data_IF_052879267906
#
_entry.id   IF_052879267906
#
_cell.length_a   1.000
_cell.length_b   1.000
_cell.length_c   1.000
_cell.angle_alpha   90.00
_cell.angle_beta   90.00
_cell.angle_gamma   90.00
#
_symmetry.space_group_name_H-M   'P 1'
#
loop_
_entity.id
_entity.type
_entity.pdbx_description
1 polymer ?
#
# COMPACT_ATOMS: atom_id res chain seq x y z
N UNK A 1 7.83 27.06 46.29
CA UNK A 1 7.74 27.86 47.35
C UNK A 1 6.13 28.01 47.74
N UNK A 2 5.81 28.14 48.92
CA UNK A 2 4.23 27.74 49.63
C UNK A 2 3.85 29.38 49.51
N UNK A 3 2.52 29.56 49.84
CA UNK A 3 1.19 30.35 50.06
C UNK A 3 0.54 29.63 50.20
N UNK A 4 -0.36 30.65 50.85
CA UNK A 4 -1.26 29.66 51.83
C UNK A 4 -3.21 29.83 51.75
N UNK A 5 -3.64 28.66 52.09
CA UNK A 5 -5.09 28.24 52.70
C UNK A 5 -5.46 29.62 53.49
N UNK A 6 -6.25 30.29 53.44
CA UNK A 6 -7.23 31.28 54.23
C UNK A 6 -8.65 31.62 53.39
N UNK A 7 -9.29 30.32 54.69
CA UNK A 7 -10.66 30.55 54.53
C UNK A 7 -11.68 31.75 55.79
N UNK A 8 -12.39 32.23 54.58
CA UNK A 8 -13.25 33.21 55.73
C UNK A 8 -14.95 33.16 54.88
N UNK A 9 -15.40 32.60 55.96
CA UNK A 9 -17.22 32.42 55.37
C UNK A 9 -17.42 33.76 56.05
N UNK A 10 -18.17 34.51 55.09
CA UNK A 10 -18.86 35.80 54.77
C UNK A 10 -20.52 35.26 54.24
N UNK A 11 -21.32 34.71 54.78
CA UNK A 11 -22.24 34.90 54.31
C UNK A 11 -23.71 35.93 53.90
N UNK A 12 -24.58 35.79 52.75
CA UNK A 12 -25.15 36.74 51.98
C UNK A 12 -25.47 37.87 51.94
N UNK A 13 -25.57 38.49 50.68
CA UNK A 13 -25.79 39.28 49.91
C UNK A 13 -26.07 38.86 48.56
N UNK A 14 -26.87 38.77 47.90
CA UNK A 14 -27.54 38.74 46.03
C UNK A 14 -26.98 39.78 45.82
N UNK A 15 -26.09 40.26 45.68
CA UNK A 15 -25.66 40.98 44.50
C UNK A 15 -26.05 40.34 43.23
N UNK A 16 -26.79 41.05 42.47
CA UNK A 16 -27.06 41.24 40.64
C UNK A 16 -26.04 41.87 40.52
N UNK A 17 -24.83 41.20 40.50
CA UNK A 17 -23.80 41.62 38.99
C UNK A 17 -24.08 41.35 38.01
N UNK A 18 -24.16 42.58 36.93
CA UNK A 18 -24.15 42.25 35.57
C UNK A 18 -22.66 41.82 35.42
N UNK A 19 -22.01 40.37 35.31
CA UNK A 19 -21.41 39.87 34.72
C UNK A 19 -21.44 40.15 33.55
N UNK A 20 -20.85 40.98 32.79
CA UNK A 20 -20.56 41.44 31.39
C UNK A 20 -19.32 40.46 31.31
N UNK A 21 -19.55 39.49 30.95
CA UNK A 21 -18.39 38.40 30.22
C UNK A 21 -17.67 39.32 29.27
N UNK A 22 -16.53 40.26 29.81
CA UNK A 22 -15.32 40.53 28.76
C UNK A 22 -15.11 39.04 27.79
N UNK A 23 -15.66 38.95 27.16
CA UNK A 23 -14.63 37.96 26.24
C UNK A 23 -13.07 38.77 26.05
N UNK A 24 -12.54 37.41 26.36
CA UNK A 24 -10.55 37.59 26.39
C UNK A 24 -11.01 37.08 24.90
N UNK A 25 -10.09 38.46 24.09
CA UNK A 25 -10.16 37.71 22.80
C UNK A 25 -8.76 37.68 22.67
N UNK A 26 -8.08 36.74 22.56
CA UNK A 26 -6.62 36.20 21.62
C UNK A 26 -6.30 36.62 20.25
N UNK A 27 -5.25 36.97 20.14
CA UNK A 27 -4.54 37.55 19.03
C UNK A 27 -4.55 36.03 18.15
N UNK A 28 -4.45 36.30 16.49
CA UNK A 28 -4.62 34.73 16.00
C UNK A 28 -2.76 34.28 16.23
N UNK A 29 -2.35 33.28 16.20
CA UNK A 29 -1.31 32.50 16.20
C UNK A 29 -0.46 32.06 15.11
N UNK A 30 -1.24 33.09 13.75
CA UNK A 30 -0.46 32.91 12.71
C UNK A 30 -1.33 33.84 11.53
N UNK A 31 -1.41 34.22 10.23
CA UNK A 31 -2.01 35.05 9.28
C UNK A 31 -3.54 33.93 8.89
N UNK A 32 -4.54 34.89 9.00
CA UNK A 32 -6.14 34.34 9.04
C UNK A 32 -6.27 34.07 7.62
N UNK A 33 -6.97 32.99 7.43
CA UNK A 33 -7.48 33.45 5.69
C UNK A 33 -8.04 34.52 5.36
N UNK A 34 -8.09 35.10 4.12
CA UNK A 34 -8.23 35.95 3.23
C UNK A 34 -7.87 37.14 3.64
N UNK A 35 -6.81 37.20 4.75
CA UNK A 35 -6.16 38.83 4.66
C UNK A 35 -5.76 39.69 4.01
N UNK A 36 -4.97 39.02 2.63
CA UNK A 36 -4.39 39.52 1.78
C UNK A 36 -5.80 40.37 0.70
N UNK A 37 -6.79 39.86 1.46
CA UNK A 37 -8.64 40.60 0.01
C UNK A 37 -8.25 41.70 0.83
N UNK A 38 -8.02 42.98 -0.31
CA UNK A 38 -8.55 44.27 -0.45
C UNK A 38 -9.87 44.14 -0.55
N UNK A 39 -10.57 44.74 1.15
CA UNK A 39 -11.90 44.90 1.23
C UNK A 39 -12.24 46.13 1.05
N UNK A 40 -11.90 47.72 0.71
CA UNK A 40 -12.06 48.58 0.24
C UNK A 40 -12.65 48.82 -1.34
N UNK A 41 -11.85 48.03 -2.16
CA UNK A 41 -12.82 47.68 -3.32
C UNK A 41 -13.31 46.17 -3.90
N UNK A 42 -14.10 46.27 -3.30
CA UNK A 42 -14.96 44.65 -3.01
C UNK A 42 -15.34 44.55 -4.69
N UNK A 43 -15.99 45.56 -5.40
CA UNK A 43 -16.84 45.18 -6.94
C UNK A 43 -15.96 45.06 -7.53
N UNK A 44 -14.48 45.74 -7.13
CA UNK A 44 -13.28 45.59 -8.47
C UNK A 44 -12.63 44.36 -9.17
N UNK A 45 -12.80 43.89 -7.72
CA UNK A 45 -12.54 41.90 -7.60
C UNK A 45 -13.15 41.23 -8.14
N UNK A 46 -12.49 40.11 -9.20
CA UNK A 46 -12.75 39.32 -10.04
C UNK A 46 -13.54 38.11 -8.99
N UNK A 47 -14.57 38.24 -9.35
CA UNK A 47 -15.14 36.93 -8.44
C UNK A 47 -14.70 35.17 -8.81
N UNK A 48 -15.15 34.61 -8.25
CA UNK A 48 -15.03 32.98 -8.74
C UNK A 48 -15.96 32.60 -9.89
N UNK A 49 -17.32 33.13 -10.17
CA UNK A 49 -18.15 32.48 -10.87
C UNK A 49 -18.57 31.54 -11.49
N UNK A 50 -18.01 30.75 -10.94
CA UNK A 50 -18.11 28.64 -10.80
C UNK A 50 -17.75 28.31 -9.68
N UNK A 51 -18.42 27.16 -9.37
CA UNK A 51 -18.37 26.14 -8.25
C UNK A 51 -16.70 25.61 -8.32
N UNK A 52 -16.40 25.54 -9.77
CA UNK A 52 -15.30 24.28 -10.15
C UNK A 52 -13.60 25.23 -9.37
N UNK A 53 -13.62 26.38 -9.99
CA UNK A 53 -12.35 27.84 -9.42
C UNK A 53 -12.61 27.67 -8.55
N UNK A 54 -13.57 27.94 -7.44
CA UNK A 54 -13.27 28.10 -6.03
C UNK A 54 -12.91 26.69 -5.18
N UNK A 55 -13.52 25.82 -5.82
CA UNK A 55 -13.44 24.33 -5.01
C UNK A 55 -11.86 24.43 -5.76
N UNK A 56 -11.51 24.43 -6.36
CA UNK A 56 -9.87 24.13 -7.20
C UNK A 56 -8.89 25.05 -6.46
N UNK A 57 -9.71 26.00 -5.57
CA UNK A 57 -8.70 27.02 -4.67
C UNK A 57 -8.58 26.63 -3.47
N UNK A 58 -10.11 26.14 -2.92
CA UNK A 58 -9.89 25.58 -1.70
C UNK A 58 -9.13 23.90 -1.44
N UNK A 59 -9.26 23.08 -2.23
CA UNK A 59 -8.49 21.80 -2.43
C UNK A 59 -6.94 22.60 -2.36
N UNK A 60 -6.33 23.13 -2.79
CA UNK A 60 -5.19 23.97 -2.75
C UNK A 60 -4.49 24.75 -1.55
N UNK A 61 -6.13 25.10 -0.68
CA UNK A 61 -5.59 25.52 0.27
C UNK A 61 -5.63 24.94 1.18
N UNK A 62 -6.85 23.55 1.69
CA UNK A 62 -6.58 22.57 2.37
C UNK A 62 -5.57 21.74 2.44
N UNK A 63 -4.35 21.42 1.02
CA UNK A 63 -3.14 20.63 1.42
C UNK A 63 -2.25 21.65 2.31
N UNK A 64 -2.25 22.77 2.36
CA UNK A 64 -1.46 23.65 2.64
C UNK A 64 -1.46 23.52 4.41
N UNK A 65 -0.08 23.45 5.07
CA UNK A 65 -0.34 23.13 6.72
C UNK A 65 -0.58 24.68 7.66
N UNK A 66 -1.42 24.37 8.42
CA UNK A 66 -1.94 25.53 9.53
C UNK A 66 -1.59 25.71 10.68
N UNK A 67 -2.02 26.48 11.39
CA UNK A 67 -1.69 26.01 12.67
C UNK A 67 -2.43 25.98 13.53
N UNK A 68 -3.73 25.96 13.33
CA UNK A 68 -4.86 25.48 13.74
C UNK A 68 -4.98 23.55 13.68
N UNK A 69 -6.24 23.46 14.42
CA UNK A 69 -6.51 21.88 14.23
C UNK A 69 -7.02 21.65 13.01
N UNK A 70 -6.64 20.71 12.33
CA UNK A 70 -6.72 20.32 11.00
C UNK A 70 -7.47 18.66 11.14
N UNK A 71 -8.30 18.41 9.95
CA UNK A 71 -8.46 16.76 9.84
C UNK A 71 -7.27 16.15 9.96
N UNK A 72 -6.34 16.80 8.75
CA UNK A 72 -4.79 15.98 8.63
C UNK A 72 -4.26 15.59 9.95
N UNK A 73 -4.12 16.09 10.40
CA UNK A 73 -3.00 15.96 12.06
C UNK A 73 -3.76 14.76 12.82
N UNK A 74 -4.96 14.59 12.81
CA UNK A 74 -5.92 13.17 13.29
C UNK A 74 -5.40 12.23 12.31
N UNK A 75 -5.67 12.21 11.29
CA UNK A 75 -6.52 11.18 10.41
C UNK A 75 -5.20 10.60 9.88
N UNK A 76 -3.88 11.20 9.45
CA UNK A 76 -2.46 11.03 8.71
C UNK A 76 -1.75 11.78 9.20
N UNK A 77 -0.38 10.10 9.99
CA UNK A 77 0.94 10.53 10.41
C UNK A 77 1.78 11.20 9.75
N UNK A 78 2.38 12.27 10.39
CA UNK A 78 3.68 12.59 9.13
C UNK A 78 4.22 11.78 8.68
N UNK A 79 4.71 11.63 7.21
CA UNK A 79 5.48 11.08 6.21
C UNK A 79 6.98 11.24 6.86
N UNK A 80 7.52 10.34 7.84
CA UNK A 80 9.18 10.07 7.58
C UNK A 80 9.71 9.91 6.24
N UNK A 81 11.08 11.23 6.35
CA UNK A 81 11.61 11.27 5.23
C UNK A 81 12.29 9.21 5.00
N UNK A 82 11.98 9.71 3.24
CA UNK A 82 12.34 8.01 2.77
C UNK A 82 13.56 8.05 2.19
N UNK A 83 14.87 6.98 1.90
CA UNK A 83 15.46 6.62 1.02
C UNK A 83 15.19 5.57 0.11
N UNK A 84 16.06 6.75 -1.04
CA UNK A 84 16.22 5.46 -2.46
C UNK A 84 17.17 4.96 -2.21
N UNK A 85 16.90 3.44 -2.29
CA UNK A 85 17.91 2.29 -2.47
C UNK A 85 18.09 1.72 -3.82
N UNK A 86 17.31 2.34 -5.00
CA UNK A 86 17.65 1.98 -5.90
C UNK A 86 18.36 2.21 -7.53
N UNK A 87 18.56 1.89 -7.94
CA UNK A 87 19.67 2.15 -9.36
C UNK A 87 19.70 3.21 -9.32
N UNK A 88 20.71 4.28 -10.27
CA UNK A 88 20.45 5.22 -10.44
C UNK A 88 19.77 5.66 -11.92
N UNK A 89 19.48 6.81 -12.10
CA UNK A 89 18.58 6.62 -13.36
C UNK A 89 19.07 7.79 -14.47
N UNK A 90 19.41 7.82 -15.96
CA UNK A 90 19.67 9.12 -16.34
C UNK A 90 18.49 9.55 -16.89
N UNK A 91 19.23 10.85 -16.69
CA UNK A 91 18.42 11.67 -17.54
C UNK A 91 17.92 11.62 -19.12
N UNK A 92 16.63 11.39 -19.75
CA UNK A 92 16.75 11.46 -21.00
C UNK A 92 16.68 13.42 -21.35
N UNK A 93 17.91 13.97 -22.20
CA UNK A 93 17.85 15.11 -22.36
C UNK A 93 17.10 15.27 -23.87
N UNK A 94 16.55 14.55 -24.77
CA UNK A 94 16.42 15.26 -26.04
C UNK A 94 15.02 14.44 -26.69
N UNK A 95 14.04 14.21 -25.33
CA UNK A 95 12.85 13.45 -26.14
C UNK A 95 11.55 14.70 -26.44
N UNK A 96 12.03 16.13 -25.92
CA UNK A 96 11.20 17.23 -26.20
C UNK A 96 10.60 17.90 -27.45
N UNK A 97 11.75 17.54 -28.10
CA UNK A 97 11.77 18.16 -29.17
C UNK A 97 11.09 16.91 -30.51
N UNK A 98 11.32 16.05 -30.44
CA UNK A 98 11.04 14.93 -31.15
C UNK A 98 9.01 14.82 -30.71
N UNK A 99 8.81 14.82 -29.45
CA UNK A 99 7.41 14.88 -29.17
C UNK A 99 6.66 16.13 -29.85
N UNK A 100 7.30 17.12 -29.83
CA UNK A 100 7.03 18.65 -30.40
C UNK A 100 6.65 18.36 -32.14
N UNK A 101 7.71 17.42 -32.42
CA UNK A 101 7.45 17.50 -33.96
C UNK A 101 6.32 16.69 -34.41
N UNK A 102 6.31 15.34 -33.37
CA UNK A 102 5.22 14.02 -33.82
C UNK A 102 3.84 14.97 -33.13
N UNK A 103 3.31 16.12 -32.26
CA UNK A 103 2.37 16.40 -32.31
C UNK A 103 1.84 17.27 -33.27
N UNK A 104 2.85 18.51 -33.93
CA UNK A 104 2.81 18.97 -35.00
C UNK A 104 2.22 18.46 -36.39
N UNK A 105 2.57 17.00 -36.88
CA UNK A 105 2.69 16.12 -37.45
C UNK A 105 1.33 15.34 -37.20
N UNK A 106 0.93 15.39 -36.18
CA UNK A 106 -0.28 14.36 -35.85
C UNK A 106 -1.92 15.49 -36.20
N UNK A 107 -1.17 17.28 -35.65
CA UNK A 107 -1.60 18.36 -35.93
C UNK A 107 -2.43 18.55 -37.32
N UNK A 108 -1.44 18.47 -38.08
CA UNK A 108 -1.61 18.27 -40.00
C UNK A 108 -1.73 17.84 -40.16
N UNK A 109 -2.09 16.47 -39.82
CA UNK A 109 -3.07 15.45 -40.42
C UNK A 109 -4.78 15.90 -40.15
N UNK A 110 -5.72 15.77 -41.70
CA UNK A 110 -6.63 16.49 -41.64
C UNK A 110 -7.39 15.13 -41.85
N UNK A 111 -7.43 13.83 -41.47
CA UNK A 111 -8.30 12.64 -40.92
C UNK A 111 -8.42 12.72 -39.57
N UNK A 112 -7.34 12.85 -38.84
CA UNK A 112 -7.38 12.49 -37.81
C UNK A 112 -8.21 13.48 -36.67
N UNK A 113 -8.34 15.36 -37.67
CA UNK A 113 -9.21 16.32 -37.14
C UNK A 113 -10.05 15.63 -37.55
N UNK A 114 -10.78 15.28 -38.43
CA UNK A 114 -11.77 15.14 -38.67
C UNK A 114 -12.65 14.02 -37.56
N UNK A 115 -11.70 12.88 -37.92
CA UNK A 115 -12.01 11.90 -36.47
C UNK A 115 -12.27 12.60 -35.37
N UNK A 116 -11.32 13.09 -34.62
CA UNK A 116 -11.52 13.65 -33.42
C UNK A 116 -12.83 14.17 -33.21
N UNK A 117 -13.14 15.08 -33.96
CA UNK A 117 -14.35 15.90 -34.33
C UNK A 117 -15.66 14.96 -34.46
N UNK A 118 -15.73 13.87 -35.06
CA UNK A 118 -16.66 12.93 -35.16
C UNK A 118 -16.24 12.23 -33.50
N UNK A 119 -15.67 12.09 -32.69
CA UNK A 119 -15.47 10.85 -31.72
C UNK A 119 -15.05 9.73 -32.38
N UNK A 120 -14.58 9.80 -33.23
CA UNK A 120 -14.32 8.08 -33.89
C UNK A 120 -12.53 8.14 -34.06
N UNK A 121 -11.82 8.45 -33.15
CA UNK A 121 -10.69 8.21 -32.87
C UNK A 121 -10.47 6.69 -31.87
N UNK A 122 -9.37 5.87 -32.26
CA UNK A 122 -9.25 5.07 -31.38
C UNK A 122 -7.81 4.87 -31.10
N UNK A 123 -7.45 4.38 -30.11
CA UNK A 123 -5.86 4.82 -29.43
C UNK A 123 -5.19 3.54 -29.69
N UNK A 124 -4.42 2.97 -30.35
CA UNK A 124 -3.19 1.68 -29.71
C UNK A 124 -3.20 1.52 -28.37
N UNK A 125 -3.61 0.37 -28.00
CA UNK A 125 -3.18 0.45 -26.03
C UNK A 125 -1.85 -0.30 -26.40
N UNK A 126 -1.76 -1.35 -27.13
CA UNK A 126 -0.23 -1.69 -26.78
C UNK A 126 0.65 -1.03 -26.84
N UNK A 127 0.67 0.48 -27.90
CA UNK A 127 1.64 0.89 -28.43
C UNK A 127 1.71 2.30 -27.23
N UNK A 128 0.29 2.76 -26.50
CA UNK A 128 0.76 3.19 -25.20
C UNK A 128 1.18 3.00 -24.33
N UNK A 129 0.82 1.53 -24.18
CA UNK A 129 1.45 0.39 -23.02
C UNK A 129 2.55 0.34 -23.39
N UNK A 130 3.51 -0.33 -24.26
CA UNK A 130 5.11 -0.21 -24.66
C UNK A 130 5.48 1.29 -24.01
N UNK A 131 5.46 2.79 -24.91
CA UNK A 131 6.08 3.82 -24.32
C UNK A 131 6.19 4.23 -22.66
N UNK A 132 4.94 3.89 -22.34
CA UNK A 132 4.48 4.07 -20.90
C UNK A 132 5.35 3.08 -20.21
N UNK A 133 5.44 1.79 -20.39
CA UNK A 133 6.64 1.16 -19.53
C UNK A 133 8.00 1.66 -19.80
N UNK A 134 8.19 2.33 -20.62
CA UNK A 134 9.49 2.62 -20.92
C UNK A 134 9.45 4.32 -20.05
N UNK A 135 8.43 5.35 -20.24
CA UNK A 135 8.94 6.18 -19.46
C UNK A 135 8.77 6.56 -17.84
N UNK A 136 6.87 6.47 -17.88
CA UNK A 136 6.32 7.37 -16.75
C UNK A 136 5.78 5.51 -15.52
N UNK A 137 6.14 4.69 -16.78
CA UNK A 137 5.64 3.15 -15.87
C UNK A 137 6.24 2.95 -14.77
N UNK A 138 8.02 3.37 -14.27
CA UNK A 138 8.63 2.46 -13.42
C UNK A 138 7.75 3.86 -12.39
N UNK A 139 7.55 5.13 -12.03
CA UNK A 139 7.18 6.22 -11.01
C UNK A 139 5.52 5.60 -10.61
N UNK A 140 4.65 5.30 -11.61
CA UNK A 140 3.46 4.45 -11.49
C UNK A 140 3.58 3.30 -10.71
N UNK A 141 4.50 2.13 -11.02
CA UNK A 141 4.71 0.93 -10.42
C UNK A 141 5.47 1.19 -8.44
N UNK A 142 6.43 2.57 -8.63
CA UNK A 142 6.67 2.94 -7.30
C UNK A 142 5.52 2.99 -6.20
N UNK A 143 4.34 4.42 -6.70
CA UNK A 143 3.04 4.56 -6.50
C UNK A 143 2.29 3.97 -5.96
N UNK A 144 2.36 2.54 -6.41
CA UNK A 144 1.40 1.59 -6.68
C UNK A 144 1.78 0.49 -5.18
N UNK A 145 3.24 0.27 -5.30
CA UNK A 145 4.17 -0.54 -4.42
C UNK A 145 4.07 0.01 -2.63
N UNK A 146 3.64 1.68 -2.95
CA UNK A 146 3.63 2.74 -1.66
C UNK A 146 2.38 2.55 -1.18
N UNK A 147 1.19 2.60 -2.04
CA UNK A 147 0.13 2.05 -1.82
C UNK A 147 -0.49 1.25 -1.38
N UNK A 148 0.22 -0.17 -1.79
CA UNK A 148 -0.17 -1.70 -1.13
C UNK A 148 0.71 -1.78 0.03
N UNK A 149 1.71 -0.96 0.62
CA UNK A 149 2.42 -1.00 1.56
C UNK A 149 3.63 -1.85 1.44
N UNK A 150 3.85 -1.89 0.01
CA UNK A 150 5.11 -3.04 0.11
C UNK A 150 6.61 -2.88 -0.04
N UNK A 151 7.19 -1.30 0.56
CA UNK A 151 8.15 -0.67 0.93
C UNK A 151 7.85 -0.78 2.43
N UNK A 152 7.18 -0.08 3.09
CA UNK A 152 7.00 -0.17 4.36
C UNK A 152 7.57 -1.51 5.16
N UNK A 153 6.32 -3.19 4.76
CA UNK A 153 6.97 -4.17 4.95
C UNK A 153 7.96 -5.09 4.65
N UNK A 154 8.79 -4.41 3.53
CA UNK A 154 10.05 -5.08 3.15
C UNK A 154 11.67 -4.55 3.44
N UNK A 155 11.33 -3.26 2.97
CA UNK A 155 12.18 -2.45 3.55
C UNK A 155 12.57 -0.96 4.46
N UNK A 156 10.81 -0.87 4.92
CA UNK A 156 10.60 -0.13 6.24
C UNK A 156 11.02 1.38 5.80
N UNK A 157 12.05 1.91 5.50
CA UNK A 157 12.18 3.32 5.57
C UNK A 157 13.04 3.55 3.84
N UNK A 158 13.32 2.00 3.14
CA UNK A 158 13.70 2.37 1.73
C UNK A 158 12.62 2.03 1.10
N UNK A 159 12.86 3.42 -0.49
CA UNK A 159 11.88 3.20 -1.40
C UNK A 159 12.87 2.93 -2.83
N UNK A 160 12.40 2.07 -3.52
CA UNK A 160 12.86 2.11 -4.93
C UNK A 160 12.03 2.69 -6.34
N UNK A 161 12.85 3.10 -7.40
CA UNK A 161 12.13 3.37 -8.58
C UNK A 161 12.60 1.78 -9.37
N UNK A 162 11.02 1.22 -9.44
CA UNK A 162 11.65 0.03 -10.27
C UNK A 162 11.95 0.49 -12.05
N UNK A 163 13.18 0.53 -12.68
CA UNK A 163 13.61 0.37 -13.88
C UNK A 163 13.68 -0.32 -14.74
N UNK A 164 13.75 -1.55 -14.29
CA UNK A 164 14.08 -2.66 -14.98
C UNK A 164 12.63 -3.46 -15.05
N UNK A 165 11.97 -3.57 -16.06
CA UNK A 165 10.65 -4.42 -16.28
C UNK A 165 10.61 -5.69 -15.91
N UNK A 166 10.20 -6.21 -15.34
CA UNK A 166 9.62 -7.52 -14.67
C UNK A 166 8.50 -7.96 -15.12
N UNK A 167 8.89 -8.99 -16.29
CA UNK A 167 7.12 -9.61 -16.58
C UNK A 167 7.45 -11.47 -15.88
N UNK A 168 6.26 -11.46 -15.31
CA UNK A 168 6.19 -12.79 -14.64
C UNK A 168 4.84 -13.36 -15.35
N UNK A 169 4.43 -14.45 -15.96
CA UNK A 169 3.89 -14.87 -16.64
C UNK A 169 3.37 -16.63 -16.07
N UNK A 170 2.72 -17.30 -15.34
CA UNK A 170 2.37 -18.30 -15.21
C UNK A 170 1.16 -19.13 -16.01
N UNK A 171 2.04 -20.46 -16.46
CA UNK A 171 1.65 -21.16 -17.19
C UNK A 171 0.42 -22.21 -17.08
N UNK A 172 -0.52 -22.10 -17.36
CA UNK A 172 -1.77 -23.10 -17.07
C UNK A 172 -1.53 -24.19 -17.97
N UNK A 173 -2.05 -25.57 -17.88
CA UNK A 173 -2.07 -26.48 -18.54
C UNK A 173 -2.79 -26.61 -20.60
N UNK A 174 -3.99 -25.69 -19.88
CA UNK A 174 -4.78 -25.36 -21.34
C UNK A 174 -4.33 -24.01 -22.03
N UNK A 175 -2.91 -23.94 -21.85
CA UNK A 175 -2.07 -22.90 -22.95
C UNK A 175 -2.69 -21.74 -22.31
N UNK A 176 -3.51 -21.01 -21.84
CA UNK A 176 -3.54 -19.87 -20.94
C UNK A 176 -2.53 -19.07 -19.94
N UNK A 177 -1.89 -18.01 -20.95
CA UNK A 177 -0.74 -17.49 -19.65
C UNK A 177 -1.49 -16.40 -18.97
N UNK A 178 -1.65 -16.34 -17.38
CA UNK A 178 -1.54 -15.23 -16.46
C UNK A 178 -0.66 -14.62 -16.04
N UNK A 179 -0.56 -13.63 -16.58
CA UNK A 179 0.38 -12.59 -16.83
C UNK A 179 0.02 -11.87 -15.07
N UNK A 180 1.58 -11.24 -14.35
CA UNK A 180 1.62 -10.80 -13.14
C UNK A 180 1.52 -9.51 -13.32
N UNK A 181 0.58 -8.43 -12.84
CA UNK A 181 1.50 -6.98 -13.12
C UNK A 181 1.77 -6.12 -11.84
N UNK A 182 0.79 -5.84 -10.91
CA UNK A 182 0.97 -4.22 -9.74
C UNK A 182 -0.21 -4.76 -9.05
N UNK A 183 -0.73 -6.03 -8.50
CA UNK A 183 -1.94 -6.34 -7.24
C UNK A 183 -3.06 -6.90 -8.17
N UNK A 184 -2.71 -7.27 -9.00
CA UNK A 184 -3.89 -8.51 -10.10
C UNK A 184 -4.45 -9.46 -8.77
N UNK A 185 -5.38 -10.15 -9.22
CA UNK A 185 -5.44 -11.43 -8.86
C UNK A 185 -5.16 -12.44 -9.57
N UNK A 186 -4.44 -13.48 -8.50
CA UNK A 186 -4.24 -14.87 -9.14
C UNK A 186 -4.36 -15.70 -8.22
N UNK A 187 -5.19 -16.90 -8.79
CA UNK A 187 -5.47 -17.88 -7.93
C UNK A 187 -4.40 -18.76 -7.59
N UNK A 188 -3.94 -19.32 -6.88
CA UNK A 188 -3.52 -20.46 -6.10
C UNK A 188 -3.10 -21.53 -7.11
N UNK A 189 -4.76 -21.90 -7.79
CA UNK A 189 -4.22 -23.05 -8.92
C UNK A 189 -3.55 -22.50 -9.74
N UNK A 190 -3.66 -21.25 -10.25
CA UNK A 190 -2.98 -20.68 -11.76
C UNK A 190 -1.26 -20.68 -11.09
N UNK A 191 -1.65 -20.61 -9.72
CA UNK A 191 0.34 -20.23 -9.43
C UNK A 191 0.61 -21.64 -8.80
N UNK A 192 0.10 -22.75 -9.08
CA UNK A 192 1.00 -23.79 -8.66
C UNK A 192 2.53 -24.55 -9.06
N UNK A 193 2.55 -23.77 -10.40
CA UNK A 193 3.66 -24.53 -10.84
C UNK A 193 4.83 -22.82 -11.53
N UNK A 194 5.91 -22.74 -11.21
CA UNK A 194 6.70 -21.44 -11.47
C UNK A 194 6.44 -21.17 -12.56
N UNK A 195 6.55 -19.71 -12.14
CA UNK A 195 6.19 -19.36 -13.38
C UNK A 195 6.92 -18.57 -14.55
N UNK A 196 7.06 -18.34 -15.61
CA UNK A 196 8.41 -17.97 -16.70
C UNK A 196 8.20 -16.54 -16.23
N UNK A 197 9.74 -16.05 -16.16
CA UNK A 197 9.58 -14.80 -15.64
C UNK A 197 11.13 -14.14 -16.71
N UNK A 198 11.10 -12.93 -17.40
CA UNK A 198 11.29 -12.37 -18.41
C UNK A 198 11.61 -10.98 -17.64
N UNK A 199 13.22 -10.39 -18.60
CA UNK A 199 13.23 -8.97 -17.85
C UNK A 199 14.02 -8.23 -18.89
N UNK A 200 14.89 -7.47 -19.16
CA UNK A 200 15.79 -6.83 -20.09
C UNK A 200 16.86 -6.82 -19.31
N UNK A 201 18.13 -7.30 -19.34
CA UNK A 201 19.35 -7.94 -19.05
C UNK A 201 20.79 -7.23 -19.81
N UNK A 202 21.68 -6.82 -19.28
CA UNK A 202 22.94 -6.62 -20.11
C UNK A 202 23.78 -7.98 -19.98
N UNK A 203 24.44 -8.37 -21.05
CA UNK A 203 25.37 -9.64 -20.93
C UNK A 203 26.31 -9.50 -20.39
N UNK A 204 26.62 -10.48 -19.66
CA UNK A 204 27.19 -10.80 -18.13
C UNK A 204 27.07 -10.18 -17.04
N UNK A 205 25.74 -9.44 -16.61
CA UNK A 205 24.92 -8.89 -15.68
C UNK A 205 25.15 -10.09 -14.63
N UNK A 206 24.35 -10.07 -13.59
CA UNK A 206 24.25 -11.19 -12.74
C UNK A 206 22.74 -10.91 -11.70
N UNK A 207 21.92 -11.50 -11.85
CA UNK A 207 20.68 -10.94 -11.12
C UNK A 207 20.25 -12.02 -10.06
N UNK A 208 19.70 -11.67 -8.98
CA UNK A 208 19.07 -12.66 -7.99
C UNK A 208 17.17 -12.41 -8.30
N UNK A 209 16.09 -13.00 -8.09
CA UNK A 209 14.83 -13.34 -8.18
C UNK A 209 14.38 -13.70 -6.99
N UNK A 210 13.65 -13.43 -6.24
CA UNK A 210 12.84 -13.26 -4.48
C UNK A 210 11.57 -13.03 -5.01
N UNK A 211 10.88 -14.62 -4.52
CA UNK A 211 9.29 -14.09 -4.11
C UNK A 211 8.66 -14.19 -2.66
N UNK A 212 8.82 -13.33 -2.18
CA UNK A 212 7.99 -13.74 -1.04
C UNK A 212 6.77 -13.38 -0.72
N UNK A 213 5.71 -13.71 0.91
CA UNK A 213 4.71 -13.08 1.47
C UNK A 213 4.90 -12.77 2.40
N UNK A 214 4.38 -11.85 2.24
CA UNK A 214 4.40 -10.50 3.68
C UNK A 214 3.58 -11.08 4.65
N UNK A 215 2.22 -11.19 4.17
CA UNK A 215 0.74 -11.76 5.09
C UNK A 215 0.59 -12.80 5.00
N UNK A 216 1.45 -14.16 4.58
CA UNK A 216 0.55 -15.41 4.98
C UNK A 216 1.44 -15.87 5.87
N UNK A 217 2.56 -15.62 6.98
CA UNK A 217 3.03 -15.94 7.80
C UNK A 217 2.36 -16.73 9.22
N UNK A 218 1.96 -17.34 9.47
CA UNK A 218 1.21 -18.05 10.63
C UNK A 218 1.30 -17.84 11.89
N UNK A 219 2.53 -17.21 12.20
CA UNK A 219 2.85 -17.13 13.87
C UNK A 219 3.29 -16.10 14.18
N UNK A 220 3.90 -15.47 13.39
CA UNK A 220 4.94 -14.02 13.79
C UNK A 220 4.66 -13.22 12.98
N UNK A 221 3.67 -12.02 13.24
CA UNK A 221 3.33 -10.91 12.28
C UNK A 221 4.22 -9.89 11.29
N UNK A 222 5.74 -9.89 11.73
CA UNK A 222 6.38 -9.60 11.30
C UNK A 222 6.82 -9.93 10.11
N UNK A 223 7.06 -11.84 9.92
CA UNK A 223 7.88 -12.05 9.25
C UNK A 223 7.35 -12.32 8.03
N UNK A 224 8.18 -13.20 7.00
CA UNK A 224 7.58 -13.30 5.55
C UNK A 224 7.60 -15.04 5.17
N UNK A 225 7.05 -15.28 4.81
CA UNK A 225 7.40 -16.94 3.71
C UNK A 225 8.06 -16.28 2.28
N UNK A 226 9.28 -17.40 2.60
CA UNK A 226 10.40 -16.92 0.77
C UNK A 226 9.57 -18.49 0.08
N UNK A 227 9.02 -17.98 -0.78
CA UNK A 227 8.26 -19.09 -1.85
C UNK A 227 9.00 -19.24 -2.92
N UNK A 228 10.26 -18.50 -3.55
CA UNK A 228 11.31 -18.83 -4.14
C UNK A 228 12.28 -18.41 -4.64
N UNK A 229 13.39 -18.45 -4.11
CA UNK A 229 14.66 -17.80 -4.14
C UNK A 229 15.52 -18.48 -4.95
N UNK A 230 16.22 -17.48 -6.24
CA UNK A 230 16.91 -18.17 -7.79
C UNK A 230 18.08 -16.73 -7.59
N UNK A 231 19.46 -17.48 -7.76
CA UNK A 231 20.96 -16.02 -7.03
C UNK A 231 21.57 -16.23 -8.36
N UNK A 232 21.94 -15.71 -8.51
CA UNK A 232 22.99 -15.48 -9.50
C UNK A 232 23.10 -16.15 -10.98
N UNK A 233 21.99 -15.83 -11.53
CA UNK A 233 21.07 -15.48 -12.41
C UNK A 233 22.00 -15.49 -13.89
N UNK A 234 22.60 -15.08 -14.55
CA UNK A 234 23.51 -14.77 -15.92
C UNK A 234 22.47 -14.17 -16.79
N UNK A 235 22.52 -12.59 -16.67
CA UNK A 235 21.90 -12.56 -17.97
C UNK A 235 20.02 -12.85 -17.87
N UNK A 236 19.41 -13.01 -18.15
CA UNK A 236 17.60 -13.59 -18.59
C UNK A 236 18.21 -14.90 -18.64
N UNK A 237 18.65 -16.10 -18.22
CA UNK A 237 18.19 -17.03 -18.08
C UNK A 237 18.25 -17.08 -16.57
N UNK A 238 17.21 -17.80 -16.41
CA UNK A 238 16.81 -17.89 -14.89
C UNK A 238 17.21 -19.39 -14.68
N UNK A 239 17.07 -20.37 -15.40
CA UNK A 239 17.80 -21.79 -15.32
C UNK A 239 18.59 -22.15 -15.27
N UNK A 240 19.54 -21.38 -15.54
CA UNK A 240 20.88 -20.99 -14.94
C UNK A 240 21.55 -20.39 -13.68
N UNK A 241 20.45 -19.65 -13.39
CA UNK A 241 20.85 -19.88 -11.79
C UNK A 241 21.09 -20.49 -10.81
N UNK A 242 21.22 -20.55 -9.74
CA UNK A 242 21.34 -21.53 -8.68
C UNK A 242 19.99 -21.15 -7.92
N UNK A 243 19.65 -22.32 -7.88
CA UNK A 243 18.69 -22.16 -7.15
C UNK A 243 18.67 -22.46 -5.27
N UNK A 244 18.16 -21.29 -4.49
CA UNK A 244 18.57 -21.30 -3.35
C UNK A 244 17.71 -21.92 -1.99
N UNK A 245 16.28 -21.91 -3.21
CA UNK A 245 14.82 -21.96 -2.35
C UNK A 245 14.02 -22.31 -3.57
N UNK A 246 13.41 -24.06 -3.70
CA UNK A 246 12.82 -24.38 -4.65
C UNK A 246 11.43 -23.32 -4.45
N UNK A 247 10.24 -23.08 -5.67
CA UNK A 247 9.48 -22.84 -5.70
C UNK A 247 7.99 -23.59 -4.64
N UNK A 248 7.94 -22.84 -3.85
CA UNK A 248 6.69 -22.87 -2.70
C UNK A 248 5.31 -22.51 -3.50
N UNK A 249 3.71 -23.33 -4.13
CA UNK A 249 3.12 -22.43 -4.59
C UNK A 249 2.72 -21.59 -3.42
N UNK A 250 1.51 -20.60 -3.87
CA UNK A 250 0.86 -19.74 -2.99
C UNK A 250 -0.26 -20.77 -2.12
N UNK A 251 -0.35 -20.32 -0.32
CA UNK A 251 -0.91 -21.24 0.11
C UNK A 251 -2.05 -19.90 1.52
N UNK A 252 -2.43 -19.16 0.77
CA UNK A 252 -3.57 -18.21 1.99
C UNK A 252 -4.23 -18.84 2.49
N UNK A 253 -4.38 -19.06 3.70
CA UNK A 253 -4.62 -19.29 4.46
C UNK A 253 -6.74 -19.72 4.81
N UNK A 254 -7.74 -20.25 5.25
CA UNK A 254 -8.88 -19.87 4.50
C UNK A 254 -9.24 -18.75 5.78
N UNK A 255 -9.94 -18.02 5.12
CA UNK A 255 -10.40 -16.42 6.57
C UNK A 255 -9.51 -15.85 6.20
N UNK A 256 -7.91 -15.66 5.83
CA UNK A 256 -7.37 -14.47 6.25
C UNK A 256 -7.21 -13.42 5.11
N UNK A 257 -8.05 -13.59 4.05
CA UNK A 257 -8.25 -12.46 3.17
C UNK A 257 -7.46 -12.49 1.80
N UNK A 258 -6.74 -11.40 1.36
CA UNK A 258 -5.92 -11.21 0.06
C UNK A 258 -4.31 -10.98 0.95
N UNK A 259 -4.06 -11.72 0.57
CA UNK A 259 -2.90 -11.82 0.57
C UNK A 259 -1.42 -11.20 -0.51
N UNK A 260 -1.01 -10.61 -0.58
CA UNK A 260 0.07 -9.80 -1.42
C UNK A 260 1.38 -11.09 -1.74
N UNK A 261 1.31 -11.31 -2.64
CA UNK A 261 3.05 -12.36 -3.21
C UNK A 261 3.57 -11.31 -4.23
N UNK A 262 4.67 -10.88 -3.55
CA UNK A 262 6.01 -9.85 -4.16
C UNK A 262 7.18 -10.77 -4.69
N UNK A 263 7.48 -9.87 -6.52
CA UNK A 263 8.58 -10.80 -7.08
C UNK A 263 9.41 -9.54 -6.58
N UNK A 264 10.80 -9.90 -6.59
CA UNK A 264 11.40 -8.76 -6.27
C UNK A 264 12.69 -9.62 -7.42
N UNK A 265 13.40 -8.54 -7.68
CA UNK A 265 14.58 -8.21 -8.77
C UNK A 265 15.53 -7.58 -8.20
N UNK A 266 16.65 -8.31 -8.15
CA UNK A 266 17.71 -7.48 -7.52
C UNK A 266 18.71 -7.80 -8.81
N UNK A 267 19.53 -6.32 -8.94
CA UNK A 267 20.77 -6.56 -9.98
C UNK A 267 22.25 -6.94 -8.48
N UNK A 268 23.13 -7.87 -9.57
CA UNK A 268 24.48 -8.05 -8.78
C UNK A 268 25.32 -7.51 -9.49
N UNK A 269 26.49 -6.78 -8.52
CA UNK A 269 27.48 -6.01 -9.22
C UNK A 269 28.52 -7.00 -9.16
N UNK A 270 28.37 -8.38 -8.48
CA UNK A 270 29.77 -9.39 -8.32
C UNK A 270 28.85 -10.63 -8.42
N UNK A 271 29.68 -11.88 -8.20
CA UNK A 271 29.03 -13.18 -7.39
C UNK A 271 29.30 -13.26 -5.84
N UNK A 272 27.96 -13.45 -5.71
CA UNK A 272 27.34 -13.69 -4.28
C UNK A 272 27.78 -14.92 -3.85
N UNK A 273 28.40 -15.14 -2.77
CA UNK A 273 28.03 -16.89 -1.73
C UNK A 273 26.70 -16.67 -1.39
N UNK A 274 25.45 -17.17 -1.49
CA UNK A 274 24.71 -17.35 -0.09
C UNK A 274 24.32 -19.07 0.20
N UNK A 275 25.45 -19.21 0.77
CA UNK A 275 25.46 -21.08 1.24
C UNK A 275 24.72 -20.49 2.53
N UNK A 276 25.16 -19.56 3.21
CA UNK A 276 24.02 -19.37 4.83
C UNK A 276 22.35 -19.51 4.37
N UNK A 277 22.31 -19.16 3.16
CA UNK A 277 20.96 -19.00 2.87
C UNK A 277 20.05 -20.15 2.12
N UNK A 278 21.15 -20.92 1.91
CA UNK A 278 20.81 -22.17 1.13
C UNK A 278 19.80 -22.75 2.08
N UNK A 279 18.55 -23.61 1.23
CA UNK A 279 17.36 -24.26 2.04
C UNK A 279 17.45 -25.46 1.39
N UNK A 280 17.21 -27.20 1.62
CA UNK A 280 16.90 -27.86 1.59
C UNK A 280 15.94 -28.14 0.29
N UNK A 281 16.30 -29.59 -1.00
CA UNK A 281 15.84 -29.45 -1.79
C UNK A 281 14.86 -30.62 -1.98
N UNK A 282 13.32 -30.98 -1.61
CA UNK A 282 12.39 -30.01 -1.32
C UNK A 282 12.38 -29.34 0.37
N UNK A 283 12.54 -28.26 0.61
CA UNK A 283 12.27 -27.86 1.79
C UNK A 283 10.81 -26.94 2.16
N UNK A 284 9.76 -28.18 2.84
CA UNK A 284 8.61 -27.76 3.21
C UNK A 284 8.43 -27.71 4.72
N UNK A 285 9.41 -27.45 5.20
CA UNK A 285 9.32 -26.93 6.54
C UNK A 285 8.89 -25.52 7.20
N UNK A 286 7.72 -24.58 6.91
CA UNK A 286 7.48 -23.46 7.63
C UNK A 286 8.69 -22.72 8.14
N UNK A 287 9.33 -23.00 9.32
CA UNK A 287 10.35 -22.79 10.09
C UNK A 287 11.57 -21.93 9.19
N UNK A 288 11.91 -23.61 8.24
CA UNK A 288 13.03 -23.03 7.45
C UNK A 288 12.43 -21.49 6.13
N UNK A 289 11.55 -21.84 5.82
CA UNK A 289 10.67 -20.89 5.16
C UNK A 289 10.78 -19.57 5.28
N UNK A 290 10.54 -18.92 6.86
CA UNK A 290 10.48 -17.95 7.50
C UNK A 290 12.29 -16.93 6.84
N UNK A 291 11.41 -15.70 6.52
CA UNK A 291 12.59 -14.80 5.93
C UNK A 291 11.64 -13.53 6.11
N UNK A 292 12.77 -12.37 6.47
CA UNK A 292 13.19 -10.95 6.39
C UNK A 292 13.81 -10.63 4.99
N UNK A 293 13.01 -9.97 4.53
CA UNK A 293 13.75 -9.56 3.22
C UNK A 293 14.47 -7.88 3.39
N UNK A 294 13.69 -7.40 4.56
CA UNK A 294 15.31 -6.54 4.86
C UNK A 294 16.08 -6.84 5.49
N UNK A 295 16.30 -7.51 6.36
CA UNK A 295 17.48 -8.40 6.81
C UNK A 295 18.32 -9.10 5.59
N UNK A 296 17.61 -9.84 4.59
CA UNK A 296 18.53 -10.21 3.22
C UNK A 296 19.19 -8.83 2.86
N UNK A 297 18.31 -8.81 2.53
CA UNK A 297 19.09 -7.19 1.99
C UNK A 297 20.22 -6.57 2.58
N UNK A 298 19.98 -5.72 3.82
CA UNK A 298 20.87 -5.20 4.40
C UNK A 298 22.35 -6.17 4.96
N UNK A 299 22.29 -7.26 4.36
CA UNK A 299 23.56 -8.36 4.56
C UNK A 299 24.32 -7.95 3.14
N UNK A 300 23.72 -7.99 1.99
CA UNK A 300 24.46 -7.63 1.02
C UNK A 300 24.28 -6.53 -0.15
N UNK A 301 23.43 -5.56 0.69
CA UNK A 301 23.38 -4.20 0.11
C UNK A 301 24.35 -3.89 -0.63
N UNK A 302 25.84 -3.87 -0.06
CA UNK A 302 27.07 -3.28 -0.90
C UNK A 302 27.30 -4.25 -2.03
N UNK A 303 26.76 -5.34 -2.84
CA UNK A 303 26.38 -6.19 -3.64
C UNK A 303 25.49 -6.04 -4.70
N UNK A 304 24.11 -5.90 -3.93
CA UNK A 304 22.86 -6.04 -4.85
C UNK A 304 22.41 -4.95 -4.36
N UNK A 305 21.65 -4.67 -5.71
CA UNK A 305 20.59 -3.41 -5.55
C UNK A 305 19.12 -3.60 -5.90
N UNK A 306 18.29 -3.35 -5.52
CA UNK A 306 16.42 -3.73 -6.06
C UNK A 306 16.67 -2.80 -7.53
N UNK A 307 15.95 -3.22 -8.52
CA UNK A 307 16.01 -3.01 -9.49
C UNK A 307 14.38 -3.55 -10.44
N UNK A 308 13.77 -4.56 -9.91
CA UNK A 308 12.47 -4.77 -10.33
C UNK A 308 11.77 -5.39 -9.42
N UNK A 309 10.36 -4.63 -9.96
CA UNK A 309 9.09 -5.12 -8.69
C UNK A 309 7.77 -5.91 -9.70
N UNK A 310 7.46 -6.80 -9.23
CA UNK A 310 6.36 -7.23 -9.76
C UNK A 310 5.64 -8.16 -8.46
N UNK A 311 4.40 -7.90 -8.41
CA UNK A 311 3.29 -8.46 -7.48
C UNK A 311 1.73 -8.67 -7.57
N UNK A 312 1.13 -9.48 -7.06
CA UNK A 312 -0.09 -10.43 -7.17
C UNK A 312 -0.84 -10.32 -5.77
N UNK A 313 -2.00 -10.06 -6.05
CA UNK A 313 -3.11 -10.79 -4.84
C UNK A 313 -3.27 -12.19 -4.79
N UNK A 314 -3.64 -12.84 -3.96
CA UNK A 314 -4.08 -13.97 -3.62
C UNK A 314 -4.82 -14.45 -2.90
N UNK A 315 -5.96 -15.15 -2.93
CA UNK A 315 -7.12 -15.58 -2.14
C UNK A 315 -7.30 -17.14 -2.04
N UNK A 316 -7.74 -17.37 -0.72
CA UNK A 316 -7.51 -18.90 -0.65
C UNK A 316 -8.39 -19.67 -1.35
N UNK A 317 -8.40 -20.68 -2.53
CA UNK A 317 -8.87 -21.82 -3.12
C UNK A 317 -9.10 -23.59 -2.78
N UNK A 318 -9.55 -24.16 -3.14
CA UNK A 318 -9.66 -25.76 -3.38
C UNK A 318 -8.44 -26.09 -3.24
N UNK A 319 -7.12 -25.55 -3.87
CA UNK A 319 -5.85 -26.15 -4.09
C UNK A 319 -5.31 -25.96 -2.61
N UNK A 320 -5.18 -24.86 -2.39
CA UNK A 320 -4.32 -24.69 -0.89
C UNK A 320 -4.87 -25.89 0.07
N UNK A 321 -5.99 -26.55 0.28
CA UNK A 321 -5.89 -27.80 1.18
C UNK A 321 -5.25 -29.29 0.65
N UNK A 322 -4.73 -29.13 -0.70
CA UNK A 322 -4.09 -29.87 -1.36
C UNK A 322 -2.34 -29.46 -0.29
N UNK A 323 -1.79 -28.44 -0.79
CA UNK A 323 -0.84 -27.94 -0.33
C UNK A 323 -0.36 -27.99 1.08
N UNK A 324 -1.47 -27.64 1.90
CA UNK A 324 -1.13 -27.90 3.54
C UNK A 324 -1.32 -29.45 3.91
N UNK A 325 -1.82 -30.20 3.50
CA UNK A 325 -2.08 -31.79 3.67
C UNK A 325 -1.37 -32.54 3.00
N UNK A 326 -0.52 -32.26 1.52
CA UNK A 326 0.36 -32.90 1.28
C UNK A 326 1.45 -32.75 1.06
N UNK A 327 2.07 -31.56 1.07
CA UNK A 327 3.32 -30.71 1.19
C UNK A 327 3.65 -30.51 2.08
N UNK A 328 3.25 -29.47 3.03
CA UNK A 328 3.46 -29.50 4.45
C UNK A 328 3.04 -29.91 5.36
N UNK A 329 2.17 -31.56 4.82
CA UNK A 329 2.15 -32.26 5.99
C UNK A 329 0.98 -31.87 7.22
N UNK A 330 0.52 -30.75 6.98
CA UNK A 330 -0.15 -30.41 8.09
C UNK A 330 -1.64 -30.55 8.45
N UNK A 331 -2.54 -30.10 9.17
CA UNK A 331 -3.83 -29.68 9.33
C UNK A 331 -3.98 -27.89 8.37
N UNK A 332 -5.03 -27.99 7.99
CA UNK A 332 -5.60 -26.54 6.86
C UNK A 332 -6.05 -25.44 8.18
N UNK A 333 -5.39 -24.32 8.90
CA UNK A 333 -5.91 -23.09 9.72
C UNK A 333 -6.68 -22.49 8.83
N UNK A 334 -8.16 -22.57 9.68
CA UNK A 334 -9.46 -21.76 9.44
C UNK A 334 -9.45 -20.34 10.38
N UNK A 335 -9.61 -19.56 9.55
CA UNK A 335 -9.59 -18.20 10.48
C UNK A 335 -11.08 -17.91 10.41
N UNK A 336 -11.76 -16.76 11.31
CA UNK A 336 -13.15 -16.12 11.33
C UNK A 336 -12.51 -14.65 11.25
N UNK A 337 -13.22 -13.63 10.61
CA UNK A 337 -13.36 -12.45 11.23
C UNK A 337 -14.60 -12.21 12.78
N UNK A 338 -13.46 -11.76 13.53
CA UNK A 338 -14.30 -11.67 15.02
C UNK A 338 -14.46 -10.01 15.07
N UNK A 339 -15.94 -9.73 14.95
CA UNK A 339 -15.83 -8.12 15.12
C UNK A 339 -15.85 -7.83 16.74
N UNK A 340 -15.33 -6.80 17.21
CA UNK A 340 -15.58 -6.28 18.52
C UNK A 340 -16.80 -6.32 19.07
N UNK A 341 -16.91 -6.89 20.34
CA UNK A 341 -18.59 -7.33 21.04
C UNK A 341 -19.04 -5.59 21.22
N UNK A 342 -20.36 -5.40 20.82
CA UNK A 342 -20.77 -4.16 21.29
C UNK A 342 -20.99 -3.54 22.01
N UNK A 343 -20.65 -2.43 22.62
CA UNK A 343 -20.44 -1.65 23.48
C UNK A 343 -21.86 -1.06 24.18
N UNK A 344 -22.10 -1.56 25.50
CA UNK A 344 -23.28 -1.24 26.02
C UNK A 344 -22.77 -0.81 27.26
N UNK A 345 -23.43 0.37 27.76
CA UNK A 345 -22.99 0.96 29.13
C UNK A 345 -23.45 -0.09 30.24
N UNK A 346 -23.14 0.42 31.25
CA UNK A 346 -22.98 -0.34 32.69
C UNK A 346 -24.70 -0.13 32.81
N UNK A 347 -25.30 -1.19 33.40
CA UNK A 347 -26.82 -1.24 33.29
C UNK A 347 -27.11 -0.43 34.63
N UNK A 348 -28.17 -0.11 34.31
CA UNK A 348 -28.64 0.95 35.46
C UNK A 348 -29.80 0.02 35.93
N UNK A 349 -30.16 0.17 37.45
CA UNK A 349 -31.56 -0.35 37.93
C UNK A 349 -32.85 0.31 37.18
N UNK A 350 -32.70 1.28 36.88
CA UNK A 350 -34.07 2.44 36.84
C UNK A 350 -33.37 3.13 35.63
N UNK A 351 -33.94 2.13 34.42
CA UNK A 351 -33.93 2.77 33.06
C UNK A 351 -34.76 3.85 32.53
N UNK A 352 -34.60 4.46 33.14
CA UNK A 352 -35.51 5.90 33.15
C UNK A 352 -35.82 6.68 31.33
N UNK A 353 -36.89 6.71 30.65
CA UNK A 353 -36.62 6.91 29.53
C UNK A 353 -36.23 5.62 28.65
N UNK A 354 -35.69 4.64 28.83
CA UNK A 354 -35.14 3.72 27.98
C UNK A 354 -37.13 2.47 27.43
N UNK A 355 -36.51 1.73 26.30
CA UNK A 355 -37.59 1.21 25.76
C UNK A 355 -37.28 -0.73 26.47
N UNK A 356 -38.52 -1.32 26.27
CA UNK A 356 -38.97 -2.73 27.49
C UNK A 356 -37.47 -3.16 26.65
N UNK A 357 -37.24 -2.90 25.58
CA UNK A 357 -36.11 -4.22 24.57
C UNK A 357 -34.44 -3.39 25.21
N UNK A 358 -35.21 -2.67 26.32
CA UNK A 358 -33.47 -2.08 26.87
C UNK A 358 -32.72 -3.65 27.90
N UNK A 359 -33.74 -4.45 28.16
CA UNK A 359 -33.44 -5.27 28.91
C UNK A 359 -32.85 -6.54 28.29
N UNK A 360 -33.43 -6.47 27.13
CA UNK A 360 -32.71 -7.53 25.99
C UNK A 360 -30.83 -7.26 25.60
N UNK A 361 -30.98 -5.89 26.02
CA UNK A 361 -29.26 -5.62 25.68
C UNK A 361 -28.19 -6.64 26.92
N UNK A 362 -29.18 -6.66 27.58
CA UNK A 362 -27.72 -7.66 28.93
C UNK A 362 -28.69 -9.16 29.11
N UNK A 363 -29.31 -9.14 27.94
CA UNK A 363 -29.94 -11.23 28.41
C UNK A 363 -29.09 -11.67 27.78
N UNK A 364 -28.71 -12.89 28.44
CA UNK A 364 -27.15 -13.65 27.46
C UNK A 364 -28.31 -14.55 27.12
N UNK A 365 -29.37 -15.47 27.04
CA UNK A 365 -30.09 -16.33 26.22
C UNK A 365 -31.20 -16.09 25.73
N UNK A 366 -32.21 -16.09 24.47
CA UNK A 366 -33.08 -15.95 24.56
C UNK A 366 -34.71 -16.65 24.77
N UNK A 367 -34.40 -17.83 25.53
CA UNK A 367 -34.88 -18.80 26.23
C UNK A 367 -35.46 -18.79 27.85
N UNK A 368 -36.50 -18.95 27.69
CA UNK A 368 -37.20 -18.22 29.17
C UNK A 368 -36.24 -19.20 30.22
N UNK A 369 -36.40 -18.69 31.54
CA UNK A 369 -35.50 -18.84 32.53
C UNK A 369 -36.36 -19.38 33.77
N UNK A 370 -36.96 -20.22 34.50
CA UNK A 370 -37.38 -20.73 35.45
C UNK A 370 -36.76 -20.79 36.54
N UNK A 371 -35.89 -20.49 37.22
CA UNK A 371 -34.85 -20.26 38.55
C UNK A 371 -35.26 -21.97 39.11
N UNK A 372 -35.62 -21.80 40.59
CA UNK A 372 -35.93 -22.79 41.21
C UNK A 372 -37.36 -23.81 41.18
N UNK A 373 -38.22 -23.25 40.37
CA UNK A 373 -39.45 -23.79 39.78
C UNK A 373 -39.74 -25.24 39.70
#
# INVERSE_FOLDING_TARGET
MAAPLLSAALRGARAFGTAAALCRWAAPLGPMPNEQIDVGNLEALEKYRSFTRYFRQAEKEGRKARWWKTYRQYASPEPEPKTDIGLPHGKLLKERKERKKILKQNHQNAEMERAARLRTVLIPLDEVRAEWEKTSGPFHRQRLAEYYGIFRDLFQKGTFTPWVSLRVEYSQEDEHLVPVYYGNMVTPTEASSPPEVSYEADKGSLWTLLLTNPDGHLRETDAEYLHWLVTNIPGNDIKAGKEICHYLPPFPAMGTGYHRFVFLLFKQERPIDFSEDVRPTPCHSLKMRTFSTFDFYRKHEDSMTPAGLAFFQCQWDSSVTWVFHQLLNMREPVFEFVRPPVYHPPQVKFPRHQPLRYLDRYRDTKEPTYGIY
#
